data_IF_623751134647
#
_entry.id   IF_623751134647
#
_cell.length_a   1.000
_cell.length_b   1.000
_cell.length_c   1.000
_cell.angle_alpha   90.00
_cell.angle_beta   90.00
_cell.angle_gamma   90.00
#
_symmetry.space_group_name_H-M   'P 1'
#
loop_
_entity.id
_entity.type
_entity.pdbx_description
1 polymer ?
#
# COMPACT_ATOMS: atom_id res chain seq x y z
N UNK A 1 -0.60 -18.50 -3.68
CA UNK A 1 -0.87 -18.47 -2.47
C UNK A 1 -0.28 -17.87 -1.15
N UNK A 2 0.90 -18.86 -0.85
CA UNK A 2 1.46 -18.38 0.64
C UNK A 2 1.82 -17.48 1.22
N UNK A 3 2.49 -16.48 -0.05
CA UNK A 3 2.83 -15.58 0.77
C UNK A 3 1.81 -14.25 0.92
N UNK A 4 1.12 -14.07 -0.09
CA UNK A 4 -0.66 -13.75 -0.17
C UNK A 4 -1.10 -13.25 1.40
N UNK A 5 -1.42 -14.64 1.68
CA UNK A 5 -1.72 -14.92 3.06
C UNK A 5 -0.80 -14.28 4.20
N UNK A 6 0.38 -14.65 4.33
CA UNK A 6 1.51 -14.12 5.10
C UNK A 6 0.80 -12.46 5.24
N UNK A 7 1.40 -12.07 4.04
CA UNK A 7 1.39 -10.22 4.02
C UNK A 7 0.23 -9.98 4.78
N UNK A 8 -0.79 -10.97 4.37
CA UNK A 8 -2.31 -10.52 5.17
C UNK A 8 -2.40 -10.56 6.31
N UNK A 9 -1.61 -11.44 6.97
CA UNK A 9 -1.84 -11.91 8.06
C UNK A 9 -0.75 -10.72 9.28
N UNK A 10 0.02 -10.07 8.65
CA UNK A 10 0.81 -8.98 8.78
C UNK A 10 0.41 -7.87 9.12
N UNK A 11 -0.47 -7.53 8.29
CA UNK A 11 -1.41 -6.59 8.39
C UNK A 11 -2.48 -6.36 8.77
N UNK A 12 -3.02 -7.42 9.34
CA UNK A 12 -4.05 -7.81 10.36
C UNK A 12 -3.67 -8.16 11.91
N UNK A 13 -2.36 -7.75 11.74
CA UNK A 13 -1.58 -7.93 13.02
C UNK A 13 -1.89 -6.83 13.89
N UNK A 14 -1.75 -6.98 15.39
CA UNK A 14 -1.79 -6.04 16.45
C UNK A 14 -0.33 -5.30 16.39
N UNK A 15 0.39 -5.70 15.83
CA UNK A 15 1.98 -5.01 15.92
C UNK A 15 1.71 -4.36 14.45
N UNK A 16 1.17 -4.78 13.60
CA UNK A 16 1.52 -3.57 12.97
C UNK A 16 0.21 -2.32 13.09
N UNK A 17 -1.14 -2.41 13.62
CA UNK A 17 -1.55 -1.47 14.00
C UNK A 17 -0.71 -0.69 14.63
N UNK A 18 0.18 -1.16 16.18
CA UNK A 18 1.05 -0.06 16.96
C UNK A 18 1.70 0.07 15.59
N UNK A 19 2.42 -0.52 14.98
CA UNK A 19 3.26 0.52 13.77
C UNK A 19 2.50 1.57 13.15
N UNK A 20 1.48 1.55 12.76
CA UNK A 20 0.58 2.41 12.31
C UNK A 20 0.25 3.36 12.75
N UNK A 21 0.26 3.52 14.23
CA UNK A 21 -0.40 4.32 15.28
C UNK A 21 1.30 5.59 15.38
N UNK A 22 1.95 4.43 15.50
CA UNK A 22 3.61 5.13 15.54
C UNK A 22 3.50 6.08 14.00
N UNK A 23 3.55 5.26 12.90
CA UNK A 23 3.89 6.33 11.59
C UNK A 23 3.12 6.83 11.70
N UNK A 24 1.13 7.10 12.12
CA UNK A 24 0.32 8.22 11.89
C UNK A 24 1.11 9.56 12.81
N UNK A 25 1.50 9.22 14.02
CA UNK A 25 1.87 10.14 14.98
C UNK A 25 3.29 10.79 15.01
N UNK A 26 4.00 9.97 14.23
CA UNK A 26 5.20 10.85 13.75
C UNK A 26 5.77 11.38 12.29
N UNK A 27 4.75 10.74 10.71
CA UNK A 27 4.39 10.72 10.16
C UNK A 27 3.31 10.90 9.56
N UNK A 28 2.33 12.25 9.79
CA UNK A 28 1.26 12.39 9.70
C UNK A 28 1.19 13.61 8.39
N UNK A 29 2.30 13.63 7.81
CA UNK A 29 2.42 14.16 6.45
C UNK A 29 2.29 13.32 4.85
N UNK A 30 2.88 13.81 3.87
CA UNK A 30 2.67 12.59 2.73
C UNK A 30 3.76 12.00 2.88
N UNK A 31 3.76 10.87 2.04
CA UNK A 31 5.04 9.68 1.92
C UNK A 31 5.29 8.04 3.12
N UNK A 32 3.88 8.00 3.58
CA UNK A 32 3.94 7.16 4.66
C UNK A 32 4.37 5.75 4.17
N UNK A 33 4.24 5.65 2.92
CA UNK A 33 4.27 4.71 1.97
C UNK A 33 5.62 3.82 2.24
N UNK A 34 6.66 4.34 2.42
CA UNK A 34 8.00 3.65 1.95
C UNK A 34 8.16 3.19 3.83
N UNK A 35 7.31 3.98 4.71
CA UNK A 35 7.84 3.52 6.54
C UNK A 35 6.87 2.37 6.56
N UNK A 36 5.92 1.74 5.83
CA UNK A 36 4.91 0.85 5.80
C UNK A 36 5.67 -0.25 4.59
N UNK A 37 6.30 0.14 3.86
CA UNK A 37 7.02 -0.78 2.82
C UNK A 37 8.35 -1.64 3.88
N UNK A 38 8.47 -0.61 4.70
CA UNK A 38 10.12 -1.34 4.94
C UNK A 38 9.66 -2.00 6.38
N UNK A 39 8.23 -1.73 6.78
CA UNK A 39 8.32 -2.71 8.18
C UNK A 39 7.37 -4.14 8.16
N UNK A 40 6.83 -3.90 6.72
CA UNK A 40 6.52 -5.55 6.22
C UNK A 40 7.53 -5.92 6.06
N UNK A 41 8.70 -5.53 5.20
CA UNK A 41 10.02 -6.14 4.95
C UNK A 41 10.74 -6.92 5.87
N UNK A 42 11.30 -6.08 7.24
CA UNK A 42 11.37 -6.41 8.34
C UNK A 42 10.69 -7.62 9.33
N UNK A 43 8.98 -7.03 9.39
CA UNK A 43 8.64 -8.47 9.72
C UNK A 43 8.23 -9.75 8.94
N UNK A 44 8.24 -9.23 7.56
CA UNK A 44 8.15 -10.72 6.83
C UNK A 44 10.00 -11.87 7.06
N UNK A 45 10.79 -10.95 7.20
CA UNK A 45 12.19 -11.60 7.49
C UNK A 45 12.43 -11.75 8.82
N UNK A 46 12.03 -11.57 9.40
CA UNK A 46 11.91 -11.70 11.03
C UNK A 46 10.81 -13.21 11.07
N UNK A 47 10.03 -13.21 10.23
CA UNK A 47 8.81 -14.25 10.87
C UNK A 47 9.40 -15.49 9.63
N UNK A 48 10.23 -15.27 9.35
CA UNK A 48 10.93 -16.82 7.72
C UNK A 48 12.07 -16.40 7.21
N UNK A 49 12.70 -17.84 7.33
CA UNK A 49 13.93 -18.07 7.52
C UNK A 49 13.93 -18.99 6.19
N UNK A 50 13.09 -19.18 5.50
CA UNK A 50 13.60 -19.69 4.31
C UNK A 50 13.50 -18.83 2.77
N UNK A 51 12.66 -18.23 3.25
CA UNK A 51 12.42 -16.78 2.18
C UNK A 51 12.56 -15.23 2.71
N UNK A 52 13.54 -14.67 1.81
CA UNK A 52 13.88 -13.49 2.13
C UNK A 52 12.83 -11.99 1.02
N UNK A 53 13.01 -11.14 1.98
CA UNK A 53 11.79 -9.95 1.33
C UNK A 53 13.25 -8.96 0.93
N UNK A 54 12.99 -8.17 0.48
CA UNK A 54 14.25 -7.47 -0.51
C UNK A 54 12.86 -6.04 -0.84
N UNK A 55 13.10 -4.50 -0.37
CA UNK A 55 12.68 -3.09 -0.73
C UNK A 55 13.13 -2.98 -2.14
N UNK A 56 12.91 -2.32 -2.96
CA UNK A 56 13.59 -2.25 -4.03
C UNK A 56 14.01 -2.80 -4.91
N UNK A 57 13.75 -4.19 -4.81
CA UNK A 57 14.03 -5.05 -5.86
C UNK A 57 12.86 -6.30 -6.18
N UNK A 58 13.09 -6.64 -7.46
CA UNK A 58 14.22 -6.40 -8.65
C UNK A 58 14.28 -5.16 -9.15
N UNK A 59 15.59 -4.58 -9.52
CA UNK A 59 15.43 -3.65 -10.37
C UNK A 59 15.85 -3.38 -11.57
N UNK A 60 15.30 -2.91 -12.88
CA UNK A 60 16.09 -3.06 -14.46
C UNK A 60 15.61 -1.43 -14.80
N UNK A 61 16.74 -0.95 -14.83
CA UNK A 61 16.93 0.24 -15.23
C UNK A 61 16.37 1.41 -14.21
N UNK A 62 15.36 2.28 -14.99
CA UNK A 62 14.55 2.99 -13.93
C UNK A 62 13.78 2.38 -13.06
N UNK A 63 13.30 1.26 -13.23
CA UNK A 63 12.07 0.48 -13.27
C UNK A 63 12.29 -0.42 -11.51
N UNK A 64 11.82 -0.19 -10.37
CA UNK A 64 12.27 -1.05 -9.33
C UNK A 64 10.46 -1.77 -9.18
N UNK A 65 10.30 -3.08 -8.26
CA UNK A 65 9.70 -3.54 -7.49
C UNK A 65 9.82 -3.04 -5.80
N UNK A 66 9.06 -2.86 -5.32
CA UNK A 66 8.55 -1.76 -4.17
C UNK A 66 8.61 -3.12 -2.97
N UNK A 67 8.14 -4.29 -3.00
CA UNK A 67 8.59 -5.27 -2.11
C UNK A 67 8.70 -6.24 -2.61
N UNK A 68 9.89 -7.35 -2.64
CA UNK A 68 9.76 -8.52 -3.36
C UNK A 68 9.78 -9.95 -2.27
N UNK A 69 9.90 -10.96 -2.66
CA UNK A 69 9.94 -11.89 -1.92
C UNK A 69 11.01 -12.62 -2.36
N UNK A 70 12.09 -13.88 -2.52
CA UNK A 70 12.65 -14.63 -3.09
C UNK A 70 12.96 -15.94 -2.10
N UNK A 71 13.21 -16.93 -2.99
CA UNK A 71 14.13 -18.42 -2.16
C UNK A 71 15.11 -18.31 -2.61
N UNK A 72 16.23 -17.85 -1.48
CA UNK A 72 17.34 -17.57 -2.09
C UNK A 72 18.07 -19.09 -1.99
N UNK A 73 17.61 -20.36 -1.40
CA UNK A 73 18.10 -21.27 -2.26
C UNK A 73 17.54 -22.31 -3.06
N UNK A 74 16.19 -21.45 -3.68
CA UNK A 74 16.29 -22.02 -5.08
C UNK A 74 15.84 -20.92 -6.42
N UNK A 75 17.12 -20.91 -6.97
CA UNK A 75 17.08 -19.80 -8.40
C UNK A 75 16.24 -20.23 -9.44
N UNK A 76 15.22 -21.73 -9.52
CA UNK A 76 14.09 -21.63 -10.24
C UNK A 76 12.42 -21.02 -9.79
N UNK A 77 12.66 -20.97 -8.59
CA UNK A 77 11.14 -20.51 -8.30
C UNK A 77 11.59 -18.63 -8.71
N UNK A 78 10.20 -17.88 -9.50
CA UNK A 78 10.21 -16.88 -9.29
C UNK A 78 9.63 -15.88 -8.09
N UNK A 79 10.56 -14.80 -8.23
CA UNK A 79 10.19 -13.73 -7.20
C UNK A 79 9.01 -13.26 -6.99
N UNK A 80 8.08 -13.32 -6.15
CA UNK A 80 6.58 -13.13 -5.56
C UNK A 80 7.01 -11.33 -5.65
N UNK A 81 6.39 -10.75 -6.50
CA UNK A 81 6.29 -9.50 -6.37
C UNK A 81 5.44 -8.53 -5.78
N UNK A 82 5.61 -7.11 -5.16
CA UNK A 82 4.17 -6.24 -4.09
C UNK A 82 4.66 -5.46 -4.71
N UNK A 83 3.57 -4.46 -5.23
CA UNK A 83 3.49 -3.18 -5.52
C UNK A 83 2.97 -2.43 -4.31
N UNK A 84 3.07 -1.28 -3.88
CA UNK A 84 2.78 -0.58 -2.81
C UNK A 84 2.21 0.84 -3.31
N UNK A 85 0.95 1.17 -3.39
CA UNK A 85 0.38 2.50 -3.73
C UNK A 85 -0.08 3.23 -2.46
N UNK A 86 0.01 4.41 -2.12
CA UNK A 86 -0.65 5.12 -1.03
C UNK A 86 -1.45 6.40 -2.01
N UNK A 87 -2.21 6.85 -1.50
CA UNK A 87 -2.79 7.54 -2.54
C UNK A 87 -3.76 7.89 -1.77
N UNK A 88 -4.55 9.38 -1.46
CA UNK A 88 -5.49 10.20 -0.99
C UNK A 88 -6.91 10.27 -1.25
N UNK A 89 -7.66 10.07 -0.76
CA UNK A 89 -9.19 10.32 -1.05
C UNK A 89 -9.55 11.67 -2.14
N UNK A 90 -8.85 12.95 -1.98
CA UNK A 90 -9.31 13.32 -3.41
C UNK A 90 -8.66 13.59 -4.48
N UNK A 91 -7.65 12.19 -4.25
CA UNK A 91 -8.03 11.72 -6.26
C UNK A 91 -8.87 10.95 -6.59
N UNK A 92 -9.86 10.86 -6.36
CA UNK A 92 -11.30 10.04 -6.06
C UNK A 92 -11.69 10.04 -7.56
N UNK A 93 -11.33 11.27 -8.25
CA UNK A 93 -11.59 11.43 -9.76
C UNK A 93 -10.29 10.71 -10.86
N UNK A 94 -9.03 11.06 -10.04
CA UNK A 94 -8.26 10.03 -10.57
C UNK A 94 -7.76 8.66 -10.23
N UNK A 95 -8.50 8.23 -9.62
CA UNK A 95 -9.04 6.33 -9.19
C UNK A 95 -9.73 5.92 -10.56
N UNK A 96 -10.35 6.62 -11.39
CA UNK A 96 -10.77 6.43 -11.96
C UNK A 96 -10.38 6.03 -13.30
N UNK A 97 -8.86 7.13 -13.45
CA UNK A 97 -7.90 6.81 -14.48
C UNK A 97 -6.23 5.81 -13.39
N UNK A 98 -6.67 5.47 -12.44
CA UNK A 98 -6.27 4.22 -11.74
C UNK A 98 -6.35 3.05 -12.00
N UNK A 99 -7.65 2.50 -13.21
CA UNK A 99 -7.93 1.44 -14.09
C UNK A 99 -7.13 1.35 -14.83
N UNK A 100 -6.34 2.29 -15.52
CA UNK A 100 -5.12 2.26 -16.82
C UNK A 100 -3.60 2.32 -16.35
N UNK A 101 -3.49 3.45 -14.69
CA UNK A 101 -2.50 3.22 -14.16
C UNK A 101 -2.04 1.97 -13.27
N UNK A 102 -2.63 1.46 -12.83
CA UNK A 102 -2.70 -0.18 -12.30
C UNK A 102 -2.86 -1.27 -13.21
N UNK A 103 -3.56 -0.70 -13.81
CA UNK A 103 -3.26 -1.75 -15.32
C UNK A 103 -1.59 -2.06 -16.23
N UNK A 104 -1.22 -0.47 -16.04
CA UNK A 104 0.24 -0.79 -16.23
C UNK A 104 1.22 -1.00 -14.89
N UNK A 105 1.01 -0.83 -13.89
CA UNK A 105 1.62 -1.55 -12.75
C UNK A 105 1.53 -2.69 -12.68
N UNK A 106 0.54 -3.32 -12.86
CA UNK A 106 -0.10 -4.51 -12.38
C UNK A 106 0.46 -5.52 -14.17
N UNK A 107 0.61 -4.64 -15.37
CA UNK A 107 0.31 -5.44 -15.92
C UNK A 107 1.82 -6.20 -16.34
N UNK A 108 1.75 -7.21 -16.74
CA UNK A 108 2.55 -9.03 -17.48
C UNK A 108 3.65 -7.87 -18.00
N UNK A 109 4.27 -6.89 -17.26
CA UNK A 109 5.50 -6.54 -18.27
C UNK A 109 6.16 -5.00 -17.75
N UNK A 110 6.18 -5.48 -16.07
CA UNK A 110 6.81 -4.41 -15.45
C UNK A 110 7.91 -4.31 -15.47
N UNK A 111 8.83 -5.45 -15.43
CA UNK A 111 10.16 -5.83 -15.64
C UNK A 111 10.26 -7.22 -16.39
N UNK A 112 10.06 -6.83 -18.13
CA UNK A 112 9.89 -7.54 -18.83
C UNK A 112 11.06 -8.22 -19.49
N UNK A 113 12.25 -7.67 -19.17
CA UNK A 113 13.29 -8.30 -19.98
C UNK A 113 13.96 -9.44 -18.97
N UNK A 114 13.06 -9.31 -17.67
CA UNK A 114 13.51 -10.57 -16.51
C UNK A 114 12.26 -11.13 -16.48
N UNK A 115 11.32 -11.61 -16.90
CA UNK A 115 9.83 -11.96 -17.76
C UNK A 115 9.20 -12.30 -16.18
N UNK A 116 8.97 -10.48 -15.64
CA UNK A 116 8.32 -10.52 -14.07
C UNK A 116 7.66 -9.96 -13.61
N UNK A 117 6.68 -10.24 -13.12
CA UNK A 117 5.11 -9.30 -13.10
C UNK A 117 4.47 -9.15 -11.56
N UNK A 118 3.98 -8.03 -11.57
CA UNK A 118 3.57 -7.89 -10.66
C UNK A 118 2.80 -9.27 -9.71
N UNK A 119 2.94 -10.03 -8.46
CA UNK A 119 2.22 -10.57 -7.86
C UNK A 119 0.99 -10.35 -6.85
N UNK A 120 1.10 -9.60 -6.10
CA UNK A 120 0.19 -8.62 -5.32
C UNK A 120 0.42 -6.72 -5.35
N UNK A 121 -0.92 -6.85 -5.23
CA UNK A 121 -0.66 -5.01 -5.38
C UNK A 121 -1.70 -4.50 -4.25
N UNK A 122 -0.88 -3.47 -3.32
CA UNK A 122 -1.43 -3.06 -2.07
C UNK A 122 -1.70 -1.48 -2.28
N UNK A 123 -3.16 -1.62 -2.46
CA UNK A 123 -3.33 -0.09 -2.49
C UNK A 123 -3.57 0.36 -0.77
N UNK A 124 -3.19 1.27 -0.68
CA UNK A 124 -3.24 2.07 0.85
C UNK A 124 -3.88 3.49 0.78
N UNK A 125 -5.16 3.34 1.19
CA UNK A 125 -5.94 5.20 1.27
C UNK A 125 -5.87 5.69 2.66
N UNK A 126 -5.79 6.73 3.63
CA UNK A 126 -5.43 7.33 4.86
C UNK A 126 -6.36 7.73 4.61
N UNK A 127 -7.70 8.12 5.34
CA UNK A 127 -9.08 8.96 5.78
C UNK A 127 -8.94 9.74 7.19
N UNK A 128 -9.06 10.94 6.89
CA UNK A 128 -9.09 11.67 8.30
C UNK A 128 -10.51 12.66 8.00
N UNK A 129 -10.52 13.09 9.60
CA UNK A 129 -11.61 14.08 9.60
C UNK A 129 -10.89 15.38 8.85
N UNK A 130 -11.62 16.31 8.38
CA UNK A 130 -10.81 17.93 7.82
C UNK A 130 -10.67 18.68 8.95
N UNK A 131 -12.01 18.40 10.19
CA UNK A 131 -11.78 19.83 11.12
C UNK A 131 -10.97 19.18 12.08
N UNK A 132 -10.25 17.74 12.04
CA UNK A 132 -9.61 17.18 13.04
C UNK A 132 -7.86 17.62 12.66
N UNK A 133 -7.61 17.72 11.10
CA UNK A 133 -6.84 17.87 10.52
C UNK A 133 -6.55 19.33 10.66
N UNK A 134 -7.87 20.86 10.41
CA UNK A 134 -7.31 22.07 10.74
C UNK A 134 -7.31 22.33 11.99
N UNK A 135 -7.21 21.71 12.94
CA UNK A 135 -7.27 21.85 14.10
C UNK A 135 -5.83 21.06 14.62
N UNK A 136 -5.28 20.54 13.98
CA UNK A 136 -4.00 20.01 14.44
C UNK A 136 -3.30 21.28 13.79
N UNK A 137 -3.07 21.39 12.33
CA UNK A 137 -2.69 22.50 11.41
C UNK A 137 -2.64 23.79 12.03
N UNK A 138 -3.56 23.89 12.77
CA UNK A 138 -3.15 25.60 13.45
C UNK A 138 -2.40 25.52 14.53
N UNK A 139 -2.09 24.38 15.27
CA UNK A 139 -1.36 23.96 16.58
C UNK A 139 -0.14 23.53 16.62
N UNK A 140 0.26 23.03 15.14
CA UNK A 140 1.32 23.75 14.40
C UNK A 140 1.47 24.36 13.86
N UNK A 141 1.33 25.26 13.48
CA UNK A 141 1.14 26.30 12.96
C UNK A 141 2.31 26.19 11.52
N UNK A 142 0.94 25.19 10.87
CA UNK A 142 1.30 24.76 9.66
C UNK A 142 0.42 25.57 8.45
N UNK A 143 0.71 26.49 7.32
CA UNK A 143 -0.19 27.15 6.70
C UNK A 143 -0.68 26.65 5.07
N UNK A 144 0.18 25.63 4.77
CA UNK A 144 -0.13 24.70 3.96
C UNK A 144 -1.26 23.68 4.21
N UNK A 145 -2.64 23.84 3.81
CA UNK A 145 -3.49 23.08 4.09
C UNK A 145 -3.38 21.69 4.01
N UNK A 146 -3.22 20.30 4.91
CA UNK A 146 -3.05 19.33 4.27
C UNK A 146 -4.70 18.55 4.40
N UNK A 147 -5.44 19.35 4.61
CA UNK A 147 -6.91 19.34 4.11
C UNK A 147 -7.37 19.43 2.36
N UNK A 148 -5.80 19.67 1.75
CA UNK A 148 -6.58 19.71 0.53
C UNK A 148 -6.11 18.58 -0.30
N UNK A 149 -6.13 17.75 0.36
CA UNK A 149 -5.88 15.83 0.04
C UNK A 149 -6.93 15.02 0.37
N UNK A 150 -7.78 15.46 1.32
CA UNK A 150 -9.29 14.74 1.25
C UNK A 150 -10.17 15.29 0.24
N UNK A 151 -10.84 14.09 0.00
CA UNK A 151 -12.16 14.15 -0.69
C UNK A 151 -13.60 14.90 0.28
N UNK A 152 -14.37 15.80 -0.41
CA UNK A 152 -15.24 16.05 0.54
C UNK A 152 -16.07 15.09 0.28
N UNK A 153 -16.23 13.83 -0.99
CA UNK A 153 -16.95 12.81 -0.88
C UNK A 153 -15.95 11.88 -1.10
N UNK A 154 -16.59 10.72 -0.67
CA UNK A 154 -15.79 9.39 -0.62
C UNK A 154 -16.03 8.23 -2.24
N UNK A 155 -16.30 8.95 -2.93
CA UNK A 155 -16.36 8.38 -4.43
C UNK A 155 -14.57 7.29 -4.62
N UNK A 156 -13.98 7.87 -4.09
CA UNK A 156 -12.85 6.84 -4.26
C UNK A 156 -12.76 5.48 -3.57
N UNK A 157 -13.92 5.11 -2.47
CA UNK A 157 -14.14 3.79 -2.39
C UNK A 157 -14.87 3.05 -3.31
N UNK A 158 -15.99 3.18 -4.28
CA UNK A 158 -16.55 2.89 -5.50
C UNK A 158 -15.33 2.90 -6.62
N UNK A 159 -14.71 3.77 -6.82
CA UNK A 159 -14.14 3.59 -7.68
C UNK A 159 -12.70 2.69 -7.66
N UNK A 160 -12.20 2.80 -6.14
CA UNK A 160 -11.69 1.40 -5.88
C UNK A 160 -12.00 0.02 -5.97
N UNK A 161 -12.98 -0.18 -5.34
CA UNK A 161 -13.92 -1.25 -6.01
C UNK A 161 -14.12 -1.99 -7.48
N UNK A 162 -14.52 -0.75 -8.39
CA UNK A 162 -14.93 -1.19 -9.31
C UNK A 162 -13.35 -1.26 -10.19
N UNK A 163 -12.37 -0.37 -10.07
CA UNK A 163 -10.53 -1.14 -10.19
C UNK A 163 -10.37 -2.41 -9.72
N UNK A 164 -10.59 -3.40 -8.74
CA UNK A 164 -10.11 -4.81 -8.70
C UNK A 164 -11.61 -5.55 -9.05
N UNK A 165 -12.90 -4.99 -8.83
CA UNK A 165 -13.92 -5.88 -9.39
C UNK A 165 -13.68 -6.74 -11.04
N UNK A 166 -12.66 -5.88 -11.95
CA UNK A 166 -12.68 -5.89 -12.84
C UNK A 166 -11.40 -6.96 -13.32
N UNK A 167 -10.20 -7.08 -11.94
CA UNK A 167 -9.80 -7.96 -12.06
C UNK A 167 -9.93 -9.28 -10.91
N UNK A 168 -10.94 -9.02 -10.12
CA UNK A 168 -11.82 -10.30 -9.68
C UNK A 168 -12.29 -11.36 -10.78
N UNK A 169 -12.74 -10.60 -12.08
CA UNK A 169 -12.91 -11.12 -13.31
C UNK A 169 -11.76 -12.05 -14.10
N UNK A 170 -10.71 -11.35 -13.88
CA UNK A 170 -9.43 -12.09 -14.43
C UNK A 170 -9.15 -13.04 -13.68
N UNK A 171 -9.20 -13.24 -12.75
CA UNK A 171 -9.04 -14.50 -11.63
C UNK A 171 -8.47 -14.23 -10.72
N UNK A 172 -8.08 -12.93 -10.15
CA UNK A 172 -7.35 -12.37 -8.95
C UNK A 172 -8.17 -12.21 -7.87
N UNK A 173 -7.73 -12.47 -6.70
CA UNK A 173 -7.74 -12.40 -5.46
C UNK A 173 -7.83 -10.82 -5.24
N UNK A 174 -9.24 -10.52 -4.45
CA UNK A 174 -9.41 -9.24 -3.95
C UNK A 174 -9.96 -9.49 -2.15
N UNK A 175 -8.79 -8.53 -1.51
CA UNK A 175 -9.33 -8.37 -0.13
C UNK A 175 -9.48 -6.88 0.62
N UNK A 176 -9.94 -6.30 1.28
CA UNK A 176 -10.16 -5.19 2.08
C UNK A 176 -9.41 -5.31 3.82
N UNK A 177 -8.99 -4.17 4.06
CA UNK A 177 -8.37 -4.56 5.75
C UNK A 177 -8.41 -3.05 5.68
N UNK A 178 -9.14 -2.92 7.45
CA UNK A 178 -9.18 -1.65 7.56
C UNK A 178 -8.46 -1.25 9.22
N UNK A 179 -7.89 -0.24 9.60
CA UNK A 179 -7.39 -0.12 10.70
C UNK A 179 -7.50 1.28 11.15
N UNK A 180 -7.70 1.91 12.22
CA UNK A 180 -8.10 2.98 13.29
C UNK A 180 -7.36 3.32 14.13
N UNK A 181 -6.50 4.11 13.94
CA UNK A 181 -5.41 5.23 14.60
C UNK A 181 -6.19 6.24 14.73
N UNK A 182 -5.61 6.53 15.97
CA UNK A 182 -6.01 7.85 17.38
C UNK A 182 -5.26 8.77 17.31
N UNK A 183 -3.87 8.82 16.27
CA UNK A 183 -2.76 9.65 16.95
C UNK A 183 -2.14 10.07 15.43
N UNK A 184 -1.95 11.62 14.94
CA UNK A 184 -1.82 12.55 16.34
C UNK A 184 -3.53 12.71 16.22
N UNK A 185 -4.16 12.03 14.99
CA UNK A 185 -5.55 12.02 15.25
C UNK A 185 -6.35 11.29 14.53
N UNK A 186 -7.57 11.26 14.49
CA UNK A 186 -7.89 9.79 14.31
C UNK A 186 -7.92 9.92 12.28
N UNK A 187 -7.06 8.61 12.09
CA UNK A 187 -7.24 8.28 10.58
C UNK A 187 -7.67 6.69 10.77
N UNK A 188 -8.38 6.35 9.32
CA UNK A 188 -9.04 5.33 8.79
C UNK A 188 -8.22 4.94 7.67
N UNK A 189 -7.15 3.65 7.82
CA UNK A 189 -6.10 3.35 6.77
C UNK A 189 -7.03 1.76 6.47
N UNK A 190 -7.28 2.21 5.10
CA UNK A 190 -8.15 1.17 4.01
C UNK A 190 -6.79 0.27 3.48
N UNK A 191 -6.51 -0.96 3.38
CA UNK A 191 -5.84 -1.58 2.43
C UNK A 191 -6.39 -2.61 1.26
N UNK A 192 -6.66 -2.21 0.17
CA UNK A 192 -7.30 -3.12 -0.69
C UNK A 192 -6.01 -3.89 -1.11
N UNK A 193 -6.26 -5.23 -1.26
CA UNK A 193 -5.25 -6.01 -1.76
C UNK A 193 -5.63 -7.40 -2.68
#
# INVERSE_FOLDING_TARGET
MKFYQKIEQIIKSQSFHFKLESISDNFFNLKQELIIRNYLVETFNSLNVTYKAFAEFPRENSKRCDFSIIAPKNLNEKPFLIELKFSYPKDANYFKNYASTFKRDFSTSRLSSLGLNTSMFVLIVPVWNKNDMRQLNNKLNITHNLNMYMADQDVWKENALLMFDNQVKEGHIYSTIKHTVNKPIKVEYHFSN
#
